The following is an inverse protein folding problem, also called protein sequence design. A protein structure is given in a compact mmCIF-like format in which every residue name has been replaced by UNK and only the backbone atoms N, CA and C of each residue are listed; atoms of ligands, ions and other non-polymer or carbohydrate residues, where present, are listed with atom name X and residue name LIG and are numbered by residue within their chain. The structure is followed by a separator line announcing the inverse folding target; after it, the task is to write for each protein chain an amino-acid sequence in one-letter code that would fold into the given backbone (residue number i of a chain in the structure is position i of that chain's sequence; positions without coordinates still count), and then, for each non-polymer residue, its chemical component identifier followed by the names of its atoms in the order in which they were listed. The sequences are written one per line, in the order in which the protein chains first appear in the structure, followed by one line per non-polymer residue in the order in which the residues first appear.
data_IF_098838090791
#
_entry.id   IF_098838090791
#
_cell.length_a   1.000
_cell.length_b   1.000
_cell.length_c   1.000
_cell.angle_alpha   90.00
_cell.angle_beta   90.00
_cell.angle_gamma   90.00
#
_symmetry.space_group_name_H-M   'P 1'
#
loop_
_entity.id
_entity.type
_entity.pdbx_description
1 polymer ?
#
# COMPACT_ATOMS: atom_id res chain seq x y z
N UNK A 1 -14.95 3.45 -38.26
CA UNK A 1 -15.90 3.72 -37.05
C UNK A 1 -14.76 3.94 -35.51
N UNK A 2 -14.65 4.66 -34.90
CA UNK A 2 -13.76 5.07 -34.06
C UNK A 2 -13.97 4.14 -32.67
N UNK A 3 -13.01 3.41 -32.24
CA UNK A 3 -13.14 2.17 -31.43
C UNK A 3 -13.90 3.70 -29.41
N UNK A 4 -14.41 2.62 -28.93
CA UNK A 4 -15.17 3.06 -27.79
C UNK A 4 -14.05 3.29 -26.68
N UNK A 5 -14.19 4.26 -25.58
CA UNK A 5 -13.44 4.37 -24.68
C UNK A 5 -13.10 3.08 -23.82
N UNK A 6 -13.98 2.59 -23.60
CA UNK A 6 -14.11 1.06 -22.69
C UNK A 6 -13.16 -0.22 -23.92
N UNK A 7 -13.25 -0.15 -25.00
CA UNK A 7 -12.10 -1.01 -25.62
C UNK A 7 -10.99 -0.68 -25.99
N UNK A 8 -10.95 0.56 -25.87
CA UNK A 8 -9.10 1.11 -26.03
C UNK A 8 -8.66 1.20 -24.59
N UNK A 9 -9.33 1.57 -23.79
CA UNK A 9 -9.10 0.94 -22.21
C UNK A 9 -8.73 -0.29 -21.78
N UNK A 10 -9.18 -1.35 -22.48
CA UNK A 10 -9.54 -2.78 -22.06
C UNK A 10 -8.06 -3.05 -23.19
N UNK A 11 -7.86 -2.87 -24.05
CA UNK A 11 -6.73 -3.38 -25.02
C UNK A 11 -5.91 -2.90 -24.49
N UNK A 12 -5.24 -1.04 -23.51
CA UNK A 12 -4.65 -1.14 -23.20
C UNK A 12 -4.13 -1.61 -22.21
N UNK A 13 -5.26 -2.05 -20.97
CA UNK A 13 -4.65 -2.93 -20.16
C UNK A 13 -3.89 -4.26 -20.48
N UNK A 14 -4.82 -5.17 -21.36
CA UNK A 14 -4.69 -6.52 -21.93
C UNK A 14 -2.98 -6.55 -22.64
N UNK A 15 -2.50 -5.29 -23.21
CA UNK A 15 -1.25 -5.11 -23.83
C UNK A 15 -0.42 -4.99 -22.46
N UNK A 16 -0.43 -4.31 -21.68
CA UNK A 16 0.40 -3.98 -20.82
C UNK A 16 0.61 -5.49 -19.50
N UNK A 17 -0.73 -5.76 -19.41
CA UNK A 17 -0.39 -7.34 -18.60
C UNK A 17 0.08 -8.46 -19.53
N UNK A 18 0.33 -8.75 -20.91
CA UNK A 18 0.90 -9.09 -21.50
C UNK A 18 2.08 -9.01 -22.06
N UNK A 19 2.54 -7.93 -21.49
CA UNK A 19 4.04 -7.02 -21.80
C UNK A 19 4.55 -7.53 -20.47
N UNK A 20 4.15 -7.35 -19.31
CA UNK A 20 4.68 -7.99 -18.21
C UNK A 20 4.91 -9.15 -18.00
N UNK A 21 3.63 -10.77 -18.61
CA UNK A 21 4.19 -11.87 -18.30
C UNK A 21 5.22 -11.95 -19.64
N UNK A 22 5.15 -11.39 -20.47
CA UNK A 22 6.26 -11.86 -21.69
C UNK A 22 7.84 -11.80 -21.44
N UNK A 23 8.06 -10.46 -20.12
CA UNK A 23 8.93 -10.31 -19.77
C UNK A 23 9.85 -11.11 -18.31
N UNK A 24 8.48 -11.74 -17.56
CA UNK A 24 8.63 -12.55 -16.74
C UNK A 24 8.97 -13.92 -16.97
N UNK A 25 8.52 -14.30 -18.05
CA UNK A 25 9.13 -15.31 -18.80
C UNK A 25 10.94 -15.92 -18.39
N UNK A 26 11.60 -14.95 -18.52
CA UNK A 26 13.23 -14.61 -18.41
C UNK A 26 13.48 -14.99 -16.55
N UNK A 27 12.51 -14.90 -15.78
CA UNK A 27 12.85 -14.43 -14.59
C UNK A 27 11.43 -15.60 -13.87
N UNK A 28 11.57 -16.76 -14.03
CA UNK A 28 10.26 -17.58 -13.31
C UNK A 28 9.35 -17.59 -13.35
N UNK A 29 8.76 -16.48 -13.98
CA UNK A 29 7.18 -15.92 -14.00
C UNK A 29 7.30 -14.50 -12.57
N UNK A 30 8.32 -13.85 -12.38
CA UNK A 30 8.84 -12.97 -11.67
C UNK A 30 8.51 -11.95 -12.61
N UNK A 31 8.10 -10.54 -11.42
CA UNK A 31 7.71 -9.32 -12.65
C UNK A 31 9.48 -8.33 -12.28
N UNK A 32 9.76 -8.03 -12.90
CA UNK A 32 11.02 -7.07 -12.78
C UNK A 32 10.45 -5.63 -12.80
N UNK A 33 11.02 -5.20 -11.55
CA UNK A 33 10.36 -3.83 -11.06
C UNK A 33 10.84 -2.73 -12.00
N UNK A 34 12.04 -2.71 -12.78
CA UNK A 34 12.65 -2.06 -13.60
C UNK A 34 13.05 -1.93 -15.20
N UNK A 35 12.10 -1.43 -16.33
CA UNK A 35 12.31 -1.93 -17.40
C UNK A 35 12.52 -0.33 -17.98
N UNK A 36 12.97 -0.30 -19.43
CA UNK A 36 12.86 0.51 -19.76
C UNK A 36 11.42 0.14 -21.20
N UNK A 37 10.90 1.28 -21.31
CA UNK A 37 9.85 1.60 -22.18
C UNK A 37 9.59 1.12 -23.58
N UNK A 38 11.04 1.64 -23.93
CA UNK A 38 11.20 1.47 -25.69
C UNK A 38 11.40 -0.01 -25.31
N UNK A 39 12.42 -0.93 -24.74
CA UNK A 39 13.12 -1.88 -25.43
C UNK A 39 12.26 -2.99 -24.69
N UNK A 40 11.68 -2.90 -23.42
CA UNK A 40 10.74 -3.79 -22.26
C UNK A 40 11.79 -4.87 -21.42
N UNK A 41 12.94 -4.10 -21.34
CA UNK A 41 14.07 -4.81 -20.75
C UNK A 41 14.38 -4.33 -19.30
N UNK A 42 15.01 -5.03 -18.60
CA UNK A 42 16.02 -4.04 -17.38
C UNK A 42 17.38 -3.59 -17.75
N UNK A 43 16.93 -2.34 -17.51
CA UNK A 43 18.11 -1.25 -18.41
C UNK A 43 19.12 -1.90 -17.44
N UNK A 44 20.65 -1.43 -18.30
CA UNK A 44 21.69 -2.03 -17.48
C UNK A 44 22.27 -1.65 -16.12
N UNK A 45 21.98 -0.12 -15.87
CA UNK A 45 22.18 0.53 -15.09
C UNK A 45 20.69 1.21 -14.47
N UNK A 46 20.75 1.49 -13.14
CA UNK A 46 19.46 1.79 -12.30
C UNK A 46 19.61 3.15 -12.85
N UNK A 47 18.64 3.65 -13.75
CA UNK A 47 17.68 5.17 -14.18
C UNK A 47 17.88 5.99 -12.95
N UNK A 48 17.91 7.13 -13.20
CA UNK A 48 17.96 8.51 -11.94
C UNK A 48 16.78 7.90 -11.13
N UNK A 49 16.36 8.49 -10.30
CA UNK A 49 14.65 8.27 -10.03
C UNK A 49 14.25 9.86 -10.07
N UNK A 50 12.90 9.84 -10.27
CA UNK A 50 12.46 11.37 -10.46
C UNK A 50 12.47 11.63 -9.07
N UNK A 51 12.01 13.11 -9.27
CA UNK A 51 12.19 14.02 -8.55
C UNK A 51 11.05 13.38 -7.09
N UNK A 52 11.82 13.74 -5.95
CA UNK A 52 11.39 13.06 -4.77
C UNK A 52 10.71 11.63 -4.12
N UNK A 53 11.40 10.32 -5.28
CA UNK A 53 11.40 9.38 -5.44
C UNK A 53 13.46 9.14 -4.43
N UNK A 54 13.27 8.09 -3.66
CA UNK A 54 14.28 7.52 -2.97
C UNK A 54 15.00 6.70 -3.55
N UNK A 55 16.42 6.64 -4.20
CA UNK A 55 17.02 5.76 -4.98
C UNK A 55 17.23 4.45 -3.64
N UNK A 56 17.28 4.67 -2.54
CA UNK A 56 17.51 3.35 -1.57
C UNK A 56 16.23 2.66 -1.27
N UNK A 57 14.89 2.67 -2.08
CA UNK A 57 13.71 2.32 -2.43
C UNK A 57 13.22 1.77 -3.14
N UNK A 58 14.15 1.41 -4.32
CA UNK A 58 14.20 0.92 -5.74
C UNK A 58 14.44 -0.19 -5.44
N UNK A 59 13.78 -1.54 -5.83
CA UNK A 59 13.79 -3.12 -6.13
C UNK A 59 15.05 -3.06 -8.07
N UNK A 60 16.08 -2.74 -7.55
CA UNK A 60 16.85 -2.40 -8.77
C UNK A 60 17.91 -3.91 -8.80
N UNK A 61 18.70 -4.68 -9.23
CA UNK A 61 17.17 -5.43 -10.61
C UNK A 61 16.71 -6.76 -10.10
N UNK A 62 15.54 -6.00 -9.73
CA UNK A 62 14.77 -7.17 -8.74
C UNK A 62 13.22 -7.28 -9.13
N UNK A 63 12.48 -7.70 -7.96
CA UNK A 63 11.15 -8.11 -7.84
C UNK A 63 10.88 -7.93 -6.53
N UNK A 64 9.46 -7.25 -6.44
CA UNK A 64 9.26 -7.40 -4.85
C UNK A 64 7.59 -6.93 -5.27
N UNK A 65 7.06 -8.46 -4.63
CA UNK A 65 5.69 -8.61 -4.81
C UNK A 65 5.06 -7.60 -3.57
N UNK A 66 5.25 -7.00 -2.78
CA UNK A 66 4.68 -5.74 -2.27
C UNK A 66 4.22 -4.56 -3.23
N UNK A 67 5.05 -4.56 -4.59
CA UNK A 67 4.72 -3.60 -5.48
C UNK A 67 3.64 -4.91 -6.37
N UNK A 68 3.71 -5.84 -6.46
CA UNK A 68 3.56 -6.67 -7.51
C UNK A 68 2.04 -6.94 -7.17
N UNK A 69 1.50 -7.29 -5.83
CA UNK A 69 0.61 -7.72 -6.32
C UNK A 69 -0.80 -7.39 -6.42
N UNK A 70 -1.02 -6.18 -6.52
CA UNK A 70 -2.17 -5.18 -7.24
C UNK A 70 -2.11 -5.71 -8.44
N UNK A 71 -1.35 -5.81 -9.70
CA UNK A 71 -1.21 -6.51 -10.56
C UNK A 71 -1.59 -7.87 -10.50
N UNK A 72 -0.87 -8.75 -9.70
CA UNK A 72 -1.49 -9.80 -9.34
C UNK A 72 -2.91 -9.89 -9.04
N UNK A 73 -3.46 -9.66 -8.36
CA UNK A 73 -5.31 -9.22 -8.08
C UNK A 73 -5.74 -8.92 -9.08
N UNK A 74 -5.68 -7.92 -10.34
CA UNK A 74 -6.08 -7.57 -11.13
C UNK A 74 -5.90 -8.73 -12.58
N UNK A 75 -5.01 -9.38 -12.30
CA UNK A 75 -5.00 -10.67 -13.35
C UNK A 75 -6.14 -11.72 -12.95
N UNK A 76 -6.45 -12.12 -11.32
CA UNK A 76 -7.13 -12.85 -11.15
C UNK A 76 -8.10 -12.61 -11.30
N UNK A 77 -9.03 -10.95 -11.17
CA UNK A 77 -9.48 -10.48 -11.05
C UNK A 77 -10.53 -10.45 -12.60
N UNK A 78 -9.67 -10.19 -13.59
CA UNK A 78 -9.93 -10.57 -14.99
C UNK A 78 -10.17 -11.63 -15.75
N UNK A 79 -9.71 -12.53 -14.96
CA UNK A 79 -10.30 -13.99 -15.43
C UNK A 79 -11.48 -14.55 -15.24
N UNK A 80 -11.63 -14.22 -13.77
CA UNK A 80 -13.08 -14.25 -13.18
C UNK A 80 -14.20 -13.59 -13.86
N UNK A 81 -14.13 -12.16 -14.60
CA UNK A 81 -15.21 -11.27 -14.63
C UNK A 81 -15.21 -11.48 -16.39
N UNK A 82 -13.83 -12.16 -17.18
CA UNK A 82 -13.85 -11.92 -18.50
C UNK A 82 -13.55 -13.62 -18.87
N UNK A 83 -13.48 -14.69 -18.02
CA UNK A 83 -13.30 -15.67 -18.37
C UNK A 83 -11.30 -16.35 -18.86
N UNK A 84 -10.84 -15.07 -19.53
CA UNK A 84 -9.60 -15.19 -19.69
C UNK A 84 -8.54 -15.95 -18.95
N UNK A 85 -8.19 -17.06 -18.93
CA UNK A 85 -7.60 -18.16 -17.82
C UNK A 85 -6.14 -17.85 -17.81
N UNK A 86 -5.36 -17.05 -19.13
CA UNK A 86 -4.21 -16.70 -18.96
C UNK A 86 -3.41 -15.82 -18.18
N UNK A 87 -4.29 -15.29 -17.49
CA UNK A 87 -4.04 -14.16 -16.68
C UNK A 87 -3.97 -15.28 -15.23
N UNK A 88 -4.68 -15.33 -14.98
CA UNK A 88 -4.69 -16.19 -13.77
C UNK A 88 -3.66 -17.18 -13.57
N UNK A 89 -3.34 -18.23 -14.79
CA UNK A 89 -2.19 -18.72 -14.76
C UNK A 89 -0.64 -18.38 -14.69
N UNK A 90 -0.71 -17.15 -15.03
CA UNK A 90 0.75 -16.37 -14.79
C UNK A 90 0.68 -15.79 -13.83
N UNK A 91 -0.14 -15.60 -12.65
CA UNK A 91 -0.05 -14.74 -11.35
C UNK A 91 -0.16 -16.01 -10.47
N UNK A 92 -0.55 -16.84 -10.29
CA UNK A 92 -0.18 -18.62 -9.98
C UNK A 92 0.97 -18.98 -9.87
N UNK A 93 1.93 -18.28 -11.49
CA UNK A 93 3.07 -18.80 -11.64
C UNK A 93 4.24 -18.10 -10.92
N UNK A 94 3.68 -16.76 -11.15
CA UNK A 94 4.63 -15.69 -10.19
C UNK A 94 4.51 -16.35 -8.79
N UNK A 95 3.53 -16.42 -8.10
CA UNK A 95 2.85 -16.43 -6.36
C UNK A 95 3.57 -18.00 -6.34
N UNK A 96 3.48 -18.89 -6.86
CA UNK A 96 4.55 -20.26 -6.31
C UNK A 96 5.68 -20.03 -6.32
N UNK A 97 6.17 -19.29 -7.44
CA UNK A 97 7.57 -19.82 -7.50
C UNK A 97 8.45 -18.83 -6.13
N UNK A 98 7.58 -17.47 -5.95
CA UNK A 98 7.88 -16.70 -4.53
C UNK A 98 7.42 -17.36 -3.37
N UNK A 99 6.17 -18.07 -3.06
CA UNK A 99 6.08 -19.00 -2.07
C UNK A 99 6.96 -19.87 -1.93
N UNK A 100 7.36 -20.92 -2.97
CA UNK A 100 8.34 -21.85 -2.64
C UNK A 100 9.94 -21.78 -2.92
N UNK A 101 10.43 -20.57 -3.40
CA UNK A 101 11.57 -20.37 -3.70
C UNK A 101 11.97 -19.37 -2.84
N UNK A 102 11.41 -18.29 -3.18
CA UNK A 102 11.87 -16.89 -2.34
C UNK A 102 11.60 -16.59 -0.83
N UNK A 103 10.29 -16.67 -0.88
CA UNK A 103 9.98 -16.36 0.65
C UNK A 103 10.64 -17.01 2.03
N UNK A 104 11.25 -18.36 1.64
CA UNK A 104 11.63 -19.05 2.85
C UNK A 104 13.60 -18.87 2.86
N UNK A 105 13.87 -18.25 2.03
CA UNK A 105 15.19 -18.15 1.75
C UNK A 105 16.13 -17.05 3.31
N UNK A 106 15.26 -16.27 3.77
CA UNK A 106 16.44 -15.36 4.81
C UNK A 106 15.98 -16.24 6.16
N UNK A 107 16.96 -16.10 7.12
CA UNK A 107 17.46 -16.81 7.79
C UNK A 107 16.28 -16.07 8.90
N UNK A 108 15.92 -14.95 8.75
CA UNK A 108 15.21 -14.01 10.07
C UNK A 108 13.84 -14.58 9.91
N UNK A 109 13.47 -15.24 9.10
CA UNK A 109 11.69 -15.49 8.45
C UNK A 109 11.07 -14.50 7.71
N UNK A 110 11.70 -13.48 7.95
CA UNK A 110 11.14 -12.20 6.70
C UNK A 110 11.17 -12.47 5.52
N UNK A 111 10.05 -12.00 4.35
CA UNK A 111 10.52 -12.15 2.94
C UNK A 111 11.41 -10.81 2.27
N UNK A 112 12.02 -11.31 1.72
CA UNK A 112 12.38 -10.21 0.64
C UNK A 112 12.06 -9.39 -0.37
N UNK A 113 11.01 -8.59 0.23
CA UNK A 113 10.04 -7.64 -0.09
C UNK A 113 9.87 -6.41 0.71
N UNK A 114 8.70 -5.57 0.60
CA UNK A 114 8.68 -4.20 1.22
C UNK A 114 9.26 -3.00 0.92
N UNK A 115 9.54 -2.09 1.57
CA UNK A 115 10.48 -0.71 1.07
C UNK A 115 11.81 -0.98 0.83
N UNK A 116 12.70 -1.25 1.26
CA UNK A 116 13.71 -1.59 1.21
C UNK A 116 14.54 -3.04 0.47
N UNK A 117 13.96 -4.02 0.52
CA UNK A 117 13.88 -5.25 0.44
C UNK A 117 13.19 -6.12 -1.29
N UNK A 118 13.47 -6.85 -1.60
CA UNK A 118 13.69 -7.41 -3.17
C UNK A 118 14.02 -8.53 -3.25
N UNK A 119 13.46 -8.80 -4.17
CA UNK A 119 14.29 -10.51 -5.07
C UNK A 119 15.00 -10.38 -5.96
N UNK A 120 16.49 -10.32 -6.03
CA UNK A 120 17.35 -10.00 -7.18
C UNK A 120 17.32 -10.73 -8.29
N UNK A 121 16.70 -10.26 -9.28
CA UNK A 121 16.68 -11.15 -10.35
C UNK A 121 17.89 -11.89 -11.10
N UNK A 122 18.80 -10.90 -11.05
CA UNK A 122 19.81 -11.51 -11.48
C UNK A 122 21.02 -12.59 -10.54
N UNK A 123 20.88 -12.08 -9.35
CA UNK A 123 21.41 -13.03 -8.74
C UNK A 123 20.83 -14.34 -7.27
N UNK A 124 19.37 -14.29 -8.26
CA UNK A 124 18.38 -15.58 -7.72
C UNK A 124 18.74 -15.35 -5.94
N UNK A 125 18.80 -14.36 -5.20
CA UNK A 125 18.84 -14.12 -3.69
C UNK A 125 17.80 -12.79 -3.36
N UNK A 126 17.96 -12.56 -2.00
CA UNK A 126 17.21 -11.19 -1.20
C UNK A 126 18.12 -10.27 -1.62
N UNK A 127 17.76 -9.16 -1.98
CA UNK A 127 18.43 -7.90 -2.24
C UNK A 127 18.29 -6.36 -1.62
N UNK A 128 18.85 -5.82 -1.56
CA UNK A 128 19.01 -4.71 -0.45
C UNK A 128 19.22 -3.63 -1.67
N UNK A 129 18.06 -2.90 -0.96
CA UNK A 129 17.73 -1.40 -1.94
C UNK A 129 19.16 -0.67 -1.71
N UNK A 130 19.17 -0.47 -0.51
CA UNK A 130 20.04 0.72 0.19
C UNK A 130 21.74 0.34 -0.44
N UNK A 131 21.89 -0.79 -0.55
CA UNK A 131 23.23 -1.02 -1.65
C UNK A 131 23.07 -0.71 -2.97
N UNK A 132 21.99 -1.35 -3.26
CA UNK A 132 21.76 -0.93 -4.85
C UNK A 132 22.05 1.19 -4.78
N UNK A 133 21.62 1.92 -4.00
CA UNK A 133 21.67 3.40 -4.17
C UNK A 133 22.92 3.65 -3.46
N UNK A 134 24.15 2.93 -3.13
CA UNK A 134 25.06 3.12 -2.53
C UNK A 134 25.44 3.75 -0.68
N UNK A 135 24.31 3.52 -0.57
CA UNK A 135 24.01 3.45 1.52
C UNK A 135 24.79 2.46 1.82
N UNK A 136 25.59 2.76 2.35
CA UNK A 136 26.39 1.33 3.65
C UNK A 136 25.27 1.07 4.84
N UNK A 137 24.16 0.04 4.47
CA UNK A 137 23.42 0.18 5.59
C UNK A 137 23.14 -1.70 5.16
N UNK A 138 22.32 -1.94 6.48
CA UNK A 138 22.09 -3.77 6.55
C UNK A 138 21.02 -3.50 5.47
N UNK A 139 20.38 -5.20 4.89
CA UNK A 139 19.72 -5.08 4.69
C UNK A 139 18.43 -5.04 5.68
N UNK A 140 17.33 -4.23 4.95
CA UNK A 140 16.32 -3.85 6.07
C UNK A 140 14.67 -4.56 5.44
N UNK A 141 14.29 -4.99 6.13
CA UNK A 141 12.91 -5.50 6.36
C UNK A 141 11.70 -4.14 6.74
N UNK A 142 11.06 -3.59 5.92
CA UNK A 142 10.14 -2.65 6.21
C UNK A 142 9.04 -3.04 5.57
N UNK A 143 7.77 -3.26 6.39
CA UNK A 143 6.38 -3.38 5.86
C UNK A 143 5.75 -2.21 4.85
N UNK A 144 6.04 -2.22 3.50
CA UNK A 144 5.50 -0.84 2.96
C UNK A 144 4.16 -0.36 2.65
N UNK A 145 3.30 -1.42 2.78
CA UNK A 145 1.60 -1.47 2.59
C UNK A 145 1.54 -2.89 2.73
N UNK A 146 0.10 -2.88 3.76
CA UNK A 146 -0.90 -3.88 3.75
C UNK A 146 -1.21 -5.16 3.13
N UNK A 147 -0.64 -6.39 3.21
CA UNK A 147 -0.65 -7.26 2.36
C UNK A 147 -2.08 -7.77 2.62
N UNK A 148 -2.59 -7.89 1.46
CA UNK A 148 -4.33 -8.13 1.42
C UNK A 148 -4.38 -9.76 2.08
N UNK A 149 -5.59 -10.33 2.48
CA UNK A 149 -5.84 -11.46 3.32
C UNK A 149 -5.98 -12.34 2.13
N UNK A 150 -6.33 -11.97 0.69
CA UNK A 150 -6.32 -13.22 -0.52
C UNK A 150 -4.80 -13.09 -1.19
N UNK A 151 -4.11 -12.47 -0.46
CA UNK A 151 -2.58 -12.86 -1.10
C UNK A 151 -2.11 -13.40 -0.04
N UNK A 152 -2.12 -13.27 1.61
CA UNK A 152 -2.06 -14.35 3.02
C UNK A 152 -2.44 -15.62 2.15
N UNK A 153 -3.94 -15.68 1.90
CA UNK A 153 -4.41 -17.24 1.57
C UNK A 153 -3.74 -17.66 0.45
N UNK A 154 -3.48 -17.35 -0.38
CA UNK A 154 -2.60 -17.60 -1.64
C UNK A 154 -1.00 -18.45 -0.89
N UNK A 155 -0.54 -17.77 -0.75
CA UNK A 155 1.18 -18.33 0.26
C UNK A 155 0.74 -18.91 1.61
N UNK A 156 -0.62 -18.92 1.59
CA UNK A 156 -0.54 -19.87 2.93
C UNK A 156 -1.06 -21.23 2.45
N UNK A 157 -1.76 -21.24 1.25
CA UNK A 157 -2.05 -22.72 0.70
C UNK A 157 -0.87 -23.52 -0.39
N UNK A 158 0.13 -22.42 -0.58
CA UNK A 158 1.17 -23.12 -1.25
C UNK A 158 2.42 -23.55 -0.52
N UNK A 159 2.82 -22.70 0.87
CA UNK A 159 4.05 -23.12 1.45
C UNK A 159 3.06 -22.31 3.11
N UNK A 160 2.63 -22.98 3.56
CA UNK A 160 1.82 -22.79 5.43
C UNK A 160 3.41 -22.19 6.11
N UNK A 161 4.32 -22.99 6.13
CA UNK A 161 5.31 -22.63 7.04
C UNK A 161 6.12 -21.65 6.81
N UNK A 162 6.53 -21.50 5.55
CA UNK A 162 6.90 -19.53 5.18
C UNK A 162 6.22 -18.59 5.58
N UNK A 163 4.54 -18.84 5.47
CA UNK A 163 3.88 -17.49 6.00
C UNK A 163 3.78 -17.48 7.61
N UNK A 164 3.40 -18.59 8.37
CA UNK A 164 4.06 -18.79 9.76
C UNK A 164 5.13 -18.40 10.28
N UNK A 165 6.39 -18.21 9.51
CA UNK A 165 7.88 -17.97 9.96
C UNK A 165 7.73 -16.72 9.36
N UNK A 166 7.15 -15.63 8.55
CA UNK A 166 6.95 -14.19 8.44
C UNK A 166 6.40 -13.61 9.76
N UNK A 167 5.15 -14.22 9.87
CA UNK A 167 4.33 -13.66 11.02
C UNK A 167 5.26 -13.64 12.31
N UNK A 168 6.04 -14.68 12.55
CA UNK A 168 6.64 -14.76 13.77
C UNK A 168 7.89 -13.77 13.71
N UNK A 169 8.74 -13.54 12.54
CA UNK A 169 9.56 -12.79 12.38
C UNK A 169 8.83 -11.37 12.32
N UNK A 170 7.77 -10.56 12.28
CA UNK A 170 7.53 -9.69 12.56
C UNK A 170 7.62 -9.24 14.32
N UNK A 171 7.46 -10.01 15.24
CA UNK A 171 8.22 -10.08 16.53
C UNK A 171 9.15 -9.30 16.24
N UNK A 172 10.39 -9.18 15.98
CA UNK A 172 11.86 -8.68 15.39
C UNK A 172 11.97 -7.16 15.24
N UNK A 173 10.65 -6.39 15.16
CA UNK A 173 10.77 -5.31 14.50
C UNK A 173 10.12 -4.98 16.66
N UNK A 174 10.43 -5.41 17.19
CA UNK A 174 10.20 -5.06 18.90
C UNK A 174 11.53 -5.07 19.37
N UNK A 175 11.95 -3.73 19.87
CA UNK A 175 13.10 -3.55 20.23
C UNK A 175 13.42 -3.59 21.67
N UNK A 176 13.32 -4.92 22.76
CA UNK A 176 12.80 -5.29 23.94
C UNK A 176 14.09 -5.25 24.51
N UNK A 177 15.66 -4.86 24.46
CA UNK A 177 16.81 -4.73 24.62
C UNK A 177 16.55 -3.10 25.12
N UNK A 178 15.72 -2.75 25.20
CA UNK A 178 15.28 -1.13 25.65
C UNK A 178 14.12 -0.69 26.20
N UNK A 179 13.99 -0.27 27.24
CA UNK A 179 13.58 -0.23 28.91
C UNK A 179 12.81 1.91 28.42
N UNK A 180 11.88 1.95 28.22
CA UNK A 180 10.56 0.98 27.81
C UNK A 180 10.71 0.78 26.68
N UNK A 181 9.91 -0.66 26.56
CA UNK A 181 9.41 -0.91 25.24
C UNK A 181 9.37 -0.20 23.99
N UNK A 182 10.17 -0.50 22.85
CA UNK A 182 9.45 -0.01 22.07
C UNK A 182 9.64 -0.42 20.54
N UNK A 183 9.23 -0.63 19.13
CA UNK A 183 9.12 -1.13 17.98
C UNK A 183 10.13 0.24 16.82
N UNK A 184 10.29 -0.93 16.01
CA UNK A 184 10.81 0.02 14.69
C UNK A 184 9.79 -0.42 13.46
N UNK A 185 9.73 0.09 12.48
CA UNK A 185 9.14 0.19 11.37
C UNK A 185 10.00 -0.98 10.13
N UNK A 186 11.57 -0.52 10.97
CA UNK A 186 12.24 -1.25 10.24
C UNK A 186 12.89 -2.63 11.20
N UNK A 187 13.62 -3.84 10.61
CA UNK A 187 14.15 -4.99 11.28
C UNK A 187 14.99 -5.46 9.86
N UNK A 188 16.43 -6.07 10.77
CA UNK A 188 17.25 -6.56 9.93
C UNK A 188 16.69 -7.71 9.09
N UNK A 189 16.95 -8.11 8.05
CA UNK A 189 16.35 -9.11 6.88
C UNK A 189 17.37 -10.42 6.67
N UNK A 190 18.32 -10.35 7.15
CA UNK A 190 19.47 -11.89 7.00
C UNK A 190 20.53 -11.44 8.18
N UNK A 191 20.14 -10.49 9.50
CA UNK A 191 20.78 -11.30 10.64
C UNK A 191 19.70 -11.75 11.73
N UNK A 192 19.62 -12.44 12.42
CA UNK A 192 18.55 -12.25 13.91
C UNK A 192 18.74 -11.56 14.79
N UNK A 193 19.75 -11.05 14.97
CA UNK A 193 19.67 -10.02 15.90
C UNK A 193 18.87 -8.69 15.62
N UNK A 194 18.12 -8.30 16.93
CA UNK A 194 17.44 -7.15 16.97
C UNK A 194 18.53 -5.93 16.68
N UNK A 195 17.99 -5.25 15.70
CA UNK A 195 18.15 -3.68 15.60
C UNK A 195 18.88 -2.73 17.40
N UNK A 196 20.12 -2.42 17.55
CA UNK A 196 20.24 -1.46 18.46
C UNK A 196 20.31 -0.25 17.30
N UNK A 197 18.79 0.22 18.53
CA UNK A 197 19.26 2.27 17.88
C UNK A 197 19.43 3.17 18.88
N UNK A 198 20.35 4.12 18.47
CA UNK A 198 20.16 4.98 19.92
C UNK A 198 18.67 6.34 19.56
N UNK A 199 18.76 6.51 21.02
CA UNK A 199 17.25 6.75 21.56
C UNK A 199 17.55 8.37 21.11
N UNK A 200 18.72 8.74 21.07
CA UNK A 200 18.31 10.31 20.47
C UNK A 200 18.23 10.19 19.46
N UNK A 201 17.46 9.36 18.24
CA UNK A 201 16.93 9.30 17.16
C UNK A 201 15.59 9.00 17.23
N UNK A 202 14.83 9.88 16.01
CA UNK A 202 13.19 9.55 15.71
C UNK A 202 13.18 7.55 16.23
N UNK A 203 12.34 7.57 16.65
CA UNK A 203 12.09 6.28 16.77
C UNK A 203 11.68 5.33 15.68
N UNK A 204 10.55 5.68 15.12
CA UNK A 204 9.93 4.91 13.73
C UNK A 204 9.43 4.14 13.83
N UNK A 205 8.39 4.00 15.32
CA UNK A 205 7.33 3.21 15.46
C UNK A 205 6.48 3.82 15.32
N UNK A 206 5.99 3.79 13.63
CA UNK A 206 4.71 4.69 13.33
C UNK A 206 3.42 3.83 13.75
N UNK A 207 2.16 4.67 14.46
CA UNK A 207 0.86 3.91 14.48
C UNK A 207 0.90 2.96 13.16
N UNK A 208 0.41 3.51 11.74
CA UNK A 208 0.33 2.57 10.40
C UNK A 208 1.22 0.95 10.30
N UNK A 209 2.54 0.97 10.88
CA UNK A 209 2.50 -0.29 11.01
C UNK A 209 2.33 -1.20 11.70
N UNK A 210 2.33 -1.10 13.12
CA UNK A 210 1.70 -1.39 13.92
C UNK A 210 0.02 -2.23 13.53
N UNK A 211 -0.61 -1.22 13.10
CA UNK A 211 -1.85 -1.86 12.03
C UNK A 211 -1.36 -3.06 11.15
N UNK A 212 -0.29 -2.66 10.43
CA UNK A 212 -0.08 -3.61 9.25
C UNK A 212 0.39 -5.25 9.91
N UNK A 213 0.99 -4.63 11.14
CA UNK A 213 1.51 -6.52 11.92
C UNK A 213 0.28 -6.93 12.76
N UNK A 214 -0.31 -6.20 13.27
CA UNK A 214 -1.90 -6.21 13.82
C UNK A 214 -2.76 -7.06 12.69
N UNK A 215 -2.73 -7.07 11.39
CA UNK A 215 -2.96 -7.51 10.46
C UNK A 215 -2.65 -8.64 10.01
N UNK A 216 -1.44 -8.60 9.95
CA UNK A 216 -0.60 -10.49 9.68
C UNK A 216 -1.03 -11.18 10.96
N UNK A 217 -0.34 -10.68 11.72
CA UNK A 217 -1.46 -11.85 13.11
C UNK A 217 -2.07 -12.34 13.53
N UNK A 218 -2.84 -11.43 13.14
CA UNK A 218 -4.46 -11.48 12.82
C UNK A 218 -4.63 -12.60 11.74
N UNK A 219 -4.08 -12.93 10.86
CA UNK A 219 -4.52 -13.58 9.79
C UNK A 219 -3.45 -14.88 10.43
N UNK A 220 -2.83 -14.72 11.02
CA UNK A 220 -1.75 -16.06 11.18
C UNK A 220 -2.49 -16.50 12.65
N UNK A 221 -3.03 -15.98 13.79
CA UNK A 221 -4.22 -16.47 14.70
C UNK A 221 -5.01 -16.98 14.14
N UNK A 222 -5.54 -16.19 13.26
CA UNK A 222 -7.25 -17.34 12.11
C UNK A 222 -6.91 -18.59 11.97
N UNK A 223 -5.89 -18.97 11.90
CA UNK A 223 -5.34 -20.21 11.14
C UNK A 223 -5.35 -20.97 11.93
N UNK A 224 -4.15 -20.37 12.80
CA UNK A 224 -3.61 -21.79 14.12
C UNK A 224 -4.01 -21.37 15.39
N UNK A 225 -4.59 -20.80 16.18
CA UNK A 225 -4.91 -20.09 17.27
C UNK A 225 -3.90 -20.21 18.17
N UNK A 226 -3.01 -19.83 17.70
CA UNK A 226 -1.59 -19.72 18.25
C UNK A 226 -1.31 -18.62 19.89
N UNK A 227 -1.10 -19.05 20.57
CA UNK A 227 -1.20 -17.91 21.65
C UNK A 227 -0.20 -16.81 21.66
N UNK A 228 0.79 -17.01 21.20
CA UNK A 228 1.83 -15.87 20.78
C UNK A 228 1.39 -15.22 19.78
N UNK A 229 0.43 -15.28 18.74
CA UNK A 229 0.15 -14.07 17.76
C UNK A 229 -1.19 -13.48 18.90
N UNK A 230 -2.04 -13.90 19.63
CA UNK A 230 -2.79 -13.31 20.09
C UNK A 230 -2.03 -12.73 21.27
N UNK A 231 -0.87 -13.14 21.96
CA UNK A 231 -0.05 -11.89 22.91
C UNK A 231 0.50 -10.74 22.00
N UNK A 232 0.79 -10.86 20.75
CA UNK A 232 1.70 -10.19 19.84
C UNK A 232 0.36 -8.78 19.65
N UNK A 233 -0.70 -9.28 19.23
CA UNK A 233 -1.72 -8.57 18.63
C UNK A 233 -1.94 -7.49 20.05
N UNK A 234 -1.94 -8.46 21.29
CA UNK A 234 -2.70 -7.53 22.54
C UNK A 234 -1.45 -6.43 23.01
N UNK A 235 -0.13 -6.96 23.02
CA UNK A 235 0.72 -6.00 23.21
C UNK A 235 0.52 -5.00 22.24
N UNK A 236 0.70 -4.86 20.63
CA UNK A 236 0.86 -3.54 19.86
C UNK A 236 -0.57 -2.95 20.37
N UNK A 237 -1.57 -3.85 20.39
CA UNK A 237 -3.05 -2.98 20.73
C UNK A 237 -2.99 -2.03 21.95
N UNK A 238 -1.81 -2.47 22.54
CA UNK A 238 -1.55 -1.78 24.39
C UNK A 238 -0.86 -0.48 24.17
N UNK A 239 0.11 -0.92 23.11
CA UNK A 239 1.05 0.01 22.36
C UNK A 239 0.69 1.38 22.34
N UNK A 240 -0.27 1.32 21.33
CA UNK A 240 -0.72 2.72 20.97
C UNK A 240 -2.07 3.06 21.89
N UNK A 241 -2.82 2.27 22.36
CA UNK A 241 -3.77 2.77 23.49
C UNK A 241 -2.81 3.82 24.41
N UNK A 242 -2.12 3.45 25.61
CA UNK A 242 -1.47 4.50 26.53
C UNK A 242 -0.87 5.23 26.08
N UNK A 243 -0.54 5.14 24.65
CA UNK A 243 0.01 6.82 24.39
C UNK A 243 -0.72 7.75 23.39
N UNK A 244 -2.34 7.52 23.39
CA UNK A 244 -2.88 8.16 23.00
C UNK A 244 -2.96 9.39 24.04
N UNK A 245 -4.08 10.43 23.67
CA UNK A 245 -4.11 11.93 23.98
C UNK A 245 -5.52 11.77 23.88
N UNK A 246 -6.78 11.75 24.86
CA UNK A 246 -7.97 11.55 24.94
C UNK A 246 -8.67 12.83 24.07
N UNK A 247 -9.31 12.19 23.03
CA UNK A 247 -9.75 13.59 21.94
C UNK A 247 -8.42 14.36 20.95
N UNK A 248 -7.73 13.13 20.69
CA UNK A 248 -6.81 13.95 19.69
C UNK A 248 -6.46 12.30 19.00
N UNK A 249 -5.77 12.89 17.98
CA UNK A 249 -4.76 11.73 16.74
C UNK A 249 -3.74 11.27 17.56
N UNK A 250 -3.20 10.19 17.40
CA UNK A 250 -2.10 9.20 17.89
C UNK A 250 -1.11 10.59 17.04
N UNK A 251 -0.13 10.56 17.97
CA UNK A 251 1.20 11.02 17.59
C UNK A 251 2.00 10.06 16.26
N UNK A 252 2.42 10.79 15.28
CA UNK A 252 3.53 10.07 14.06
C UNK A 252 4.01 9.26 14.87
N UNK A 253 5.16 9.34 15.97
CA UNK A 253 5.78 8.25 16.36
C UNK A 253 6.17 8.62 17.60
N UNK A 254 6.48 7.81 18.78
CA UNK A 254 6.63 8.18 19.78
C UNK A 254 7.81 9.16 20.27
N UNK A 255 8.85 9.21 19.38
CA UNK A 255 9.74 10.66 19.15
C UNK A 255 10.09 10.48 18.03
N UNK A 256 9.33 11.66 17.57
CA UNK A 256 9.44 12.08 16.05
C UNK A 256 10.45 13.15 15.73
N UNK A 257 11.42 13.66 16.37
CA UNK A 257 12.39 14.56 16.38
C UNK A 257 12.20 15.85 15.37
N UNK A 258 10.94 16.10 16.06
CA UNK A 258 10.07 17.47 15.46
C UNK A 258 10.29 18.46 17.04
N UNK A 259 10.56 19.80 16.95
CA UNK A 259 10.42 20.96 18.00
C UNK A 259 8.91 21.00 18.75
N UNK A 260 8.26 20.06 17.97
CA UNK A 260 6.32 19.68 18.66
C UNK A 260 5.73 18.39 18.88
N UNK A 261 4.87 18.55 19.50
CA UNK A 261 4.23 16.93 19.50
C UNK A 261 3.21 16.90 18.96
N UNK A 262 3.86 16.52 17.44
CA UNK A 262 2.68 16.28 16.24
C UNK A 262 1.79 14.92 16.15
N UNK A 263 0.32 15.32 16.27
CA UNK A 263 -0.55 14.45 15.91
C UNK A 263 -0.48 14.17 14.16
N UNK A 264 -0.70 12.45 14.13
CA UNK A 264 -0.88 12.34 12.45
C UNK A 264 -1.84 11.42 12.15
N UNK A 265 -2.88 12.29 11.22
CA UNK A 265 -4.20 11.93 11.32
C UNK A 265 -4.17 10.57 10.10
N UNK A 266 -3.47 10.52 8.84
CA UNK A 266 -3.04 9.28 7.87
C UNK A 266 -2.60 8.31 8.99
N UNK A 267 -1.57 8.35 9.77
CA UNK A 267 -1.24 7.15 10.80
C UNK A 267 -2.17 6.73 11.59
N UNK A 268 -3.16 7.76 12.00
CA UNK A 268 -3.77 6.79 13.07
C UNK A 268 -5.17 6.53 12.29
N UNK A 269 -5.78 6.81 11.02
CA UNK A 269 -6.80 6.54 10.10
C UNK A 269 -5.90 5.13 9.82
N UNK A 270 -5.18 4.74 9.02
CA UNK A 270 -4.57 3.55 8.70
C UNK A 270 -4.47 2.51 9.25
N UNK A 271 -3.98 2.70 11.07
CA UNK A 271 -4.32 1.86 12.09
C UNK A 271 -5.60 1.59 12.18
N UNK A 272 -6.52 2.75 12.28
CA UNK A 272 -7.89 2.51 13.23
C UNK A 272 -8.89 1.10 11.64
N UNK A 273 -8.55 1.21 10.55
CA UNK A 273 -8.87 1.07 9.33
C UNK A 273 -8.17 -1.33 9.52
N UNK A 274 -6.87 -0.68 9.52
CA UNK A 274 -6.46 -2.48 9.38
C UNK A 274 -7.05 -2.89 11.10
N UNK A 275 -7.19 -1.84 12.16
CA UNK A 275 -7.83 -2.95 13.40
C UNK A 275 -9.07 -3.06 12.85
N UNK A 276 -10.00 -2.50 12.09
CA UNK A 276 -11.30 -2.74 11.95
C UNK A 276 -11.15 -4.29 10.57
N UNK A 277 -10.38 -4.02 10.11
CA UNK A 277 -10.80 -5.32 9.37
C UNK A 277 -9.98 -6.82 10.14
N UNK A 278 -8.80 -6.51 10.48
CA UNK A 278 -8.19 -7.02 11.83
C UNK A 278 -9.17 -8.28 12.43
N UNK A 279 -10.46 -7.26 13.02
CA UNK A 279 -11.61 -7.66 13.92
C UNK A 279 -11.94 -8.72 12.84
N UNK A 280 -12.74 -8.46 11.69
CA UNK A 280 -13.08 -8.90 10.76
C UNK A 280 -12.65 -10.55 11.00
N UNK A 281 -11.14 -10.72 10.62
CA UNK A 281 -10.52 -11.96 10.44
C UNK A 281 -10.23 -12.65 11.58
N UNK A 282 -10.68 -12.40 12.73
CA UNK A 282 -10.89 -12.92 13.74
C UNK A 282 -11.89 -12.85 15.24
N UNK A 283 -12.94 -12.83 14.07
CA UNK A 283 -13.98 -12.78 14.58
C UNK A 283 -14.48 -14.37 15.34
N UNK A 284 -14.21 -14.86 14.67
CA UNK A 284 -14.86 -16.44 14.60
C UNK A 284 -13.33 -17.03 16.18
N UNK A 285 -12.39 -16.43 15.57
CA UNK A 285 -11.12 -16.54 16.46
C UNK A 285 -11.22 -16.38 17.62
N UNK A 286 -11.72 -14.90 18.13
CA UNK A 286 -11.71 -14.95 19.25
C UNK A 286 -12.17 -13.51 19.86
N UNK A 287 -13.76 -13.77 19.52
CA UNK A 287 -14.53 -12.16 19.17
C UNK A 287 -14.60 -11.25 20.65
N UNK A 288 -13.56 -11.60 21.74
CA UNK A 288 -13.63 -10.36 22.70
C UNK A 288 -12.54 -9.75 22.28
N UNK A 289 -11.03 -10.11 21.76
CA UNK A 289 -10.18 -9.70 21.16
C UNK A 289 -10.70 -8.71 19.80
N UNK A 290 -11.45 -9.50 19.10
CA UNK A 290 -12.54 -8.85 17.94
C UNK A 290 -12.66 -7.49 18.55
N UNK A 291 -12.98 -8.17 19.61
CA UNK A 291 -14.59 -6.30 20.14
C UNK A 291 -13.24 -5.38 20.83
N UNK A 292 -12.53 -5.59 21.61
CA UNK A 292 -11.34 -4.58 21.74
C UNK A 292 -10.86 -3.95 20.50
N UNK A 293 -10.21 -4.64 19.23
CA UNK A 293 -9.99 -4.13 18.08
C UNK A 293 -11.16 -2.45 17.33
N UNK A 294 -12.41 -3.50 17.64
CA UNK A 294 -13.56 -2.55 16.77
C UNK A 294 -13.76 -1.12 17.89
N UNK A 295 -13.54 -1.54 19.11
CA UNK A 295 -13.89 -0.57 20.27
C UNK A 295 -12.75 0.79 20.12
N UNK A 296 -11.10 0.10 20.23
CA UNK A 296 -10.26 0.87 19.58
C UNK A 296 -10.14 1.70 18.35
N UNK A 297 -10.28 0.96 17.82
CA UNK A 297 -10.42 1.42 16.13
C UNK A 297 -11.45 2.63 15.92
N UNK A 298 -12.45 2.76 16.31
CA UNK A 298 -13.67 3.40 16.14
C UNK A 298 -13.30 4.93 17.52
N UNK A 299 -12.82 4.35 18.55
CA UNK A 299 -11.93 5.83 19.28
C UNK A 299 -10.87 6.79 18.49
N UNK A 300 -10.49 5.86 18.13
CA UNK A 300 -9.10 6.50 16.68
C UNK A 300 -9.75 7.27 15.36
N UNK A 301 -11.02 6.34 14.91
CA UNK A 301 -11.65 6.84 13.66
C UNK A 301 -12.19 8.58 14.51
N UNK A 302 -12.63 8.54 15.58
CA UNK A 302 -13.42 9.57 16.07
C UNK A 302 -12.59 10.77 15.64
N UNK A 303 -11.31 10.48 16.43
CA UNK A 303 -10.31 11.43 16.57
C UNK A 303 -10.17 12.24 15.09
N UNK A 304 -9.83 11.11 14.41
CA UNK A 304 -9.78 11.56 12.57
C UNK A 304 -10.54 12.46 12.43
N UNK A 305 -12.01 12.49 12.55
CA UNK A 305 -13.01 12.45 11.83
C UNK A 305 -12.97 13.82 12.41
N UNK A 306 -12.90 14.25 13.86
CA UNK A 306 -13.11 15.41 14.76
C UNK A 306 -11.97 16.44 14.58
N UNK A 307 -11.06 16.26 13.66
CA UNK A 307 -9.76 17.27 13.10
C UNK A 307 -10.29 18.21 12.78
N UNK A 308 -10.08 19.38 12.86
CA UNK A 308 -9.87 21.04 12.16
C UNK A 308 -10.15 20.74 10.62
N UNK A 309 -10.73 19.71 9.46
CA UNK A 309 -10.43 19.50 7.87
C UNK A 309 -11.32 21.25 7.50
N UNK A 310 -10.33 21.42 6.04
CA UNK A 310 -11.06 22.56 5.79
C UNK A 310 -11.70 21.75 4.34
N UNK A 311 -13.00 20.97 4.64
CA UNK A 311 -13.60 20.02 3.33
C UNK A 311 -14.18 21.24 2.59
N UNK A 312 -14.55 22.41 2.75
CA UNK A 312 -14.98 23.05 1.33
C UNK A 312 -13.96 23.25 0.48
N UNK A 313 -12.77 23.29 1.13
CA UNK A 313 -11.46 23.03 -0.66
C UNK A 313 -10.93 22.21 -0.05
N UNK A 314 -11.42 20.82 -0.23
CA UNK A 314 -10.96 19.68 -0.52
C UNK A 314 -9.71 19.64 0.48
N UNK A 315 -9.43 19.86 1.80
CA UNK A 315 -8.35 19.86 2.77
C UNK A 315 -8.68 18.94 3.76
N UNK A 316 -7.28 17.61 3.93
CA UNK A 316 -7.58 16.76 4.67
C UNK A 316 -6.20 17.27 5.48
N UNK A 317 -6.63 17.54 6.98
CA UNK A 317 -5.22 18.00 7.75
C UNK A 317 -4.50 16.44 8.07
N UNK A 318 -3.33 16.42 8.17
CA UNK A 318 -2.57 14.79 7.83
C UNK A 318 -2.16 15.27 9.38
N UNK A 319 -1.33 16.54 9.25
CA UNK A 319 -0.07 17.07 10.67
C UNK A 319 -0.37 18.03 11.09
N UNK A 320 -1.05 17.95 12.72
CA UNK A 320 -1.10 19.18 13.24
C UNK A 320 -0.23 19.28 14.98
N UNK A 321 -0.02 20.20 15.68
CA UNK A 321 0.41 20.19 17.09
C UNK A 321 -0.81 19.96 17.95
N UNK A 322 -0.67 18.92 18.72
CA UNK A 322 -1.72 18.20 20.09
C UNK A 322 -1.70 19.02 20.79
N UNK A 323 -0.53 19.92 21.21
CA UNK A 323 -0.74 20.79 22.53
C UNK A 323 -1.91 22.51 21.93
N UNK A 324 -1.42 22.84 20.66
CA UNK A 324 -1.65 24.23 20.45
C UNK A 324 -3.13 23.85 19.49
N UNK A 325 -3.58 22.74 18.86
CA UNK A 325 -4.32 22.57 17.39
C UNK A 325 -4.11 23.07 16.32
N UNK A 326 -2.69 23.58 16.45
CA UNK A 326 -2.31 24.19 14.79
C UNK A 326 -1.95 22.59 14.43
N UNK A 327 -2.65 23.63 12.64
CA UNK A 327 -2.48 22.59 11.27
C UNK A 327 -1.19 23.00 11.15
N UNK A 328 -0.19 21.51 10.59
CA UNK A 328 0.92 22.08 10.12
C UNK A 328 1.16 21.31 8.25
N UNK A 329 -0.04 20.28 8.17
CA UNK A 329 0.35 20.03 6.90
C UNK A 329 -1.45 19.62 6.56
N UNK A 330 -1.46 19.65 5.00
CA UNK A 330 -2.77 18.98 4.82
C UNK A 330 -2.66 17.81 3.65
N UNK A 331 -3.33 17.24 3.43
CA UNK A 331 -2.83 16.07 2.32
C UNK A 331 -3.09 16.78 0.90
N UNK A 332 -2.11 16.31 -0.24
CA UNK A 332 -1.99 17.08 -1.23
C UNK A 332 -3.10 15.76 -2.72
N UNK A 333 -3.17 16.87 -3.55
CA UNK A 333 -4.72 16.19 -4.41
C UNK A 333 -3.28 15.36 -5.21
N UNK A 334 -1.87 15.91 -5.60
CA UNK A 334 -1.02 15.61 -6.46
C UNK A 334 0.27 15.33 -5.92
N UNK A 335 1.07 14.34 -6.12
CA UNK A 335 2.47 14.49 -4.74
C UNK A 335 3.18 13.86 -6.38
N UNK A 336 4.69 14.95 -5.92
CA UNK A 336 6.01 14.25 -6.62
C UNK A 336 6.97 13.45 -5.44
N UNK A 337 6.32 13.45 -4.34
CA UNK A 337 7.03 12.83 -3.06
C UNK A 337 6.50 12.09 -2.64
N UNK A 338 7.55 10.73 -2.52
CA UNK A 338 7.25 9.25 -2.08
C UNK A 338 7.56 9.30 -0.68
N UNK A 339 7.92 10.50 0.26
CA UNK A 339 8.10 10.84 1.38
C UNK A 339 6.46 10.75 2.54
N UNK A 340 6.93 11.24 3.71
CA UNK A 340 5.40 11.26 5.02
C UNK A 340 4.65 12.89 4.40
N UNK A 341 5.06 13.73 3.45
CA UNK A 341 4.27 14.58 3.23
C UNK A 341 3.96 14.46 1.51
N UNK A 342 3.69 12.99 0.92
CA UNK A 342 3.38 12.63 -0.42
C UNK A 342 2.14 12.08 -0.18
N UNK A 343 1.04 12.15 1.24
CA UNK A 343 0.19 11.58 1.68
C UNK A 343 -0.74 12.26 0.15
N UNK A 344 -2.10 11.54 -0.45
CA UNK A 344 -2.60 11.84 -1.62
C UNK A 344 -4.01 12.12 -0.56
N UNK A 345 -5.20 13.03 -1.03
CA UNK A 345 -6.66 13.50 -0.59
C UNK A 345 -7.10 12.10 -1.25
N UNK A 346 -6.57 11.54 -2.06
CA UNK A 346 -7.32 10.00 -3.28
C UNK A 346 -7.11 9.32 -2.24
N UNK A 347 -5.85 9.09 -1.37
CA UNK A 347 -5.94 8.18 -0.65
C UNK A 347 -6.62 8.08 0.72
N UNK A 348 -6.22 9.09 1.59
CA UNK A 348 -6.99 9.27 2.81
C UNK A 348 -8.49 9.05 2.15
N UNK A 349 -9.12 9.47 0.95
CA UNK A 349 -10.48 9.22 0.79
C UNK A 349 -11.18 7.93 0.30
N UNK A 350 -10.36 7.07 -0.12
CA UNK A 350 -10.10 5.32 -0.15
C UNK A 350 -10.35 4.54 1.12
N UNK A 351 -9.58 4.85 2.15
CA UNK A 351 -8.99 4.61 3.71
C UNK A 351 -10.78 4.97 4.56
N UNK A 352 -10.97 6.32 3.88
CA UNK A 352 -12.34 6.46 4.75
C UNK A 352 -13.89 5.43 4.13
N UNK A 353 -13.92 5.37 2.69
CA UNK A 353 -14.63 4.89 2.58
C UNK A 353 -14.79 2.97 2.58
N UNK A 354 -13.12 2.81 2.98
CA UNK A 354 -12.81 1.82 2.98
C UNK A 354 -13.31 1.31 4.54
N UNK A 355 -13.34 2.36 5.73
CA UNK A 355 -13.44 2.22 7.03
C UNK A 355 -15.56 2.33 6.89
N UNK A 356 -16.09 3.01 6.11
CA UNK A 356 -17.73 3.13 5.31
C UNK A 356 -18.09 1.34 5.09
N UNK A 357 -17.68 0.69 4.25
CA UNK A 357 -17.75 -0.55 4.15
C UNK A 357 -17.70 -1.42 5.53
N UNK A 358 -17.13 -1.63 6.05
CA UNK A 358 -17.09 -1.96 7.61
C UNK A 358 -17.98 -1.31 8.81
N UNK A 359 -18.18 -0.10 8.91
CA UNK A 359 -18.80 0.58 9.83
C UNK A 359 -20.14 0.81 9.63
N UNK A 360 -20.01 1.13 8.06
CA UNK A 360 -21.51 2.12 7.81
C UNK A 360 -21.92 3.10 8.52
N UNK A 361 -20.88 3.51 8.87
CA UNK A 361 -20.88 4.91 9.59
C UNK A 361 -21.31 6.06 8.58
N UNK A 362 -22.18 7.21 8.40
CA UNK A 362 -22.61 8.10 7.46
C UNK A 362 -21.59 8.87 7.31
N UNK A 363 -20.84 9.80 8.44
CA UNK A 363 -19.98 10.72 8.83
C UNK A 363 -18.35 10.38 7.55
N UNK A 364 -18.27 8.91 7.46
CA UNK A 364 -16.85 8.90 6.89
C UNK A 364 -17.54 9.39 5.65
N UNK A 365 -18.63 8.81 4.87
CA UNK A 365 -18.90 8.99 3.50
C UNK A 365 -19.55 10.75 3.26
N UNK A 366 -19.43 11.22 4.41
CA UNK A 366 -19.59 12.71 4.34
C UNK A 366 -18.36 13.68 4.24
N UNK A 367 -17.10 12.85 4.88
CA UNK A 367 -15.93 13.53 5.18
C UNK A 367 -15.48 12.92 3.75
N UNK A 368 -15.29 11.51 3.17
CA UNK A 368 -15.03 11.55 1.91
C UNK A 368 -15.53 12.23 0.47
N UNK A 369 -16.91 12.38 0.50
CA UNK A 369 -17.87 13.10 -0.84
C UNK A 369 -16.76 13.90 -0.87
N UNK A 370 -16.71 15.21 -0.33
CA UNK A 370 -16.10 16.72 -0.65
C UNK A 370 -14.74 16.48 -1.37
N UNK A 371 -13.67 15.76 -0.50
CA UNK A 371 -12.20 15.12 -1.21
C UNK A 371 -12.60 14.61 -2.47
N UNK A 372 -12.97 13.85 -2.95
CA UNK A 372 -13.68 12.85 -4.04
C UNK A 372 -13.97 14.17 -4.82
N UNK A 373 -15.27 15.04 -3.98
CA UNK A 373 -15.59 16.10 -5.66
C UNK A 373 -13.80 16.55 -5.94
N UNK A 374 -13.07 17.13 -4.45
CA UNK A 374 -11.85 18.04 -5.23
C UNK A 374 -10.90 17.37 -6.25
N UNK A 375 -10.55 15.95 -6.02
CA UNK A 375 -10.49 15.18 -6.97
C UNK A 375 -10.69 15.22 -7.90
N UNK A 376 -11.65 15.08 -8.19
CA UNK A 376 -12.54 14.85 -9.86
C UNK A 376 -12.86 16.14 -9.85
N UNK A 377 -12.19 17.57 -9.52
CA UNK A 377 -12.05 18.52 -10.35
C UNK A 377 -11.28 18.98 -10.36
N UNK A 378 -9.94 18.60 -9.92
CA UNK A 378 -8.59 19.21 -9.52
C UNK A 378 -8.21 18.93 -10.67
N UNK A 379 -6.73 19.52 -11.57
CA UNK A 379 -6.37 19.79 -12.75
C UNK A 379 -4.85 18.97 -11.97
N UNK A 380 -4.41 18.31 -13.19
CA UNK A 380 -3.06 17.65 -13.04
C UNK A 380 -2.01 18.40 -13.67
N UNK A 381 -0.82 18.81 -12.24
CA UNK A 381 0.19 19.73 -12.74
C UNK A 381 1.37 19.25 -13.66
N UNK A 382 1.92 20.25 -14.60
CA UNK A 382 2.36 19.84 -15.58
C UNK A 382 4.16 20.54 -14.90
N UNK A 383 4.38 20.93 -14.55
CA UNK A 383 5.65 20.96 -13.54
C UNK A 383 6.46 19.80 -12.91
N UNK A 384 5.60 18.96 -12.36
CA UNK A 384 5.94 17.76 -11.54
C UNK A 384 5.48 16.72 -12.37
N UNK A 385 6.49 15.65 -11.89
CA UNK A 385 6.89 14.24 -12.26
C UNK A 385 5.60 13.87 -11.27
N UNK A 386 4.76 13.71 -11.95
CA UNK A 386 3.50 13.15 -10.98
C UNK A 386 3.48 11.74 -11.47
N UNK A 387 3.74 10.18 -10.32
CA UNK A 387 3.83 9.11 -10.13
C UNK A 387 2.37 8.68 -10.79
N UNK A 388 2.44 7.14 -11.32
CA UNK A 388 1.21 6.65 -12.06
C UNK A 388 0.34 6.39 -10.73
N UNK A 389 0.80 6.36 -9.52
CA UNK A 389 0.05 5.63 -8.31
C UNK A 389 -1.07 6.69 -8.10
N UNK A 390 -0.43 8.35 -8.03
CA UNK A 390 -1.46 9.30 -7.94
C UNK A 390 -2.50 9.16 -8.90
N UNK A 391 -2.47 9.20 -10.29
CA UNK A 391 -3.31 8.95 -11.01
C UNK A 391 -4.23 7.93 -11.19
N UNK A 392 -3.52 6.44 -10.56
CA UNK A 392 -4.20 5.30 -10.33
C UNK A 392 -5.36 5.39 -8.87
N UNK A 393 -4.38 6.14 -7.84
CA UNK A 393 -5.53 6.38 -6.88
C UNK A 393 -6.84 7.58 -7.17
N UNK A 394 -6.52 8.27 -8.12
CA UNK A 394 -7.41 9.07 -7.96
C UNK A 394 -8.66 8.12 -9.37
N UNK A 395 -8.17 7.38 -10.34
CA UNK A 395 -9.42 6.73 -10.66
C UNK A 395 -9.97 5.61 -9.88
N UNK A 396 -9.11 5.19 -8.66
CA UNK A 396 -9.88 4.13 -8.37
C UNK A 396 -10.92 4.56 -7.07
N UNK A 397 -10.42 6.14 -6.46
CA UNK A 397 -12.12 6.82 -5.73
C UNK A 397 -13.07 6.70 -6.40
N UNK A 398 -12.66 7.10 -7.40
CA UNK A 398 -13.89 7.93 -8.61
C UNK A 398 -14.86 6.39 -8.82
N UNK A 399 -14.04 5.34 -8.84
CA UNK A 399 -14.49 3.71 -9.43
C UNK A 399 -15.08 3.66 -7.92
N UNK A 400 -14.82 3.68 -7.13
CA UNK A 400 -15.22 3.18 -5.54
C UNK A 400 -16.28 4.19 -5.20
N UNK A 401 -16.34 5.64 -5.11
CA UNK A 401 -17.31 6.25 -4.90
C UNK A 401 -18.94 6.08 -6.13
N UNK A 402 -18.78 5.77 -7.67
CA UNK A 402 -19.70 5.16 -7.85
C UNK A 402 -20.09 4.17 -7.39
N UNK A 403 -19.18 2.71 -6.75
CA UNK A 403 -19.75 1.72 -6.34
C UNK A 403 -20.75 1.87 -5.23
N UNK A 404 -20.18 2.52 -4.64
CA UNK A 404 -21.13 3.14 -3.25
C UNK A 404 -22.09 3.73 -3.13
N UNK A 405 -22.57 4.97 -4.34
CA UNK A 405 -23.33 5.82 -4.64
C UNK A 405 -24.29 5.95 -5.73
N UNK A 406 -24.05 4.67 -6.89
CA UNK A 406 -25.00 4.61 -7.74
C UNK A 406 -24.82 6.09 -8.42
N UNK A 407 -24.34 7.42 -7.77
CA UNK A 407 -24.02 8.59 -8.89
C UNK A 407 -23.34 8.63 -9.89
N UNK A 408 -23.60 8.77 -11.10
CA UNK A 408 -23.28 8.69 -12.39
C UNK A 408 -22.22 9.52 -12.57
N UNK A 409 -22.58 10.82 -11.91
CA UNK A 409 -21.32 11.95 -12.10
C UNK A 409 -19.98 11.30 -11.71
N UNK A 410 -19.39 10.52 -10.67
CA UNK A 410 -18.09 10.02 -10.37
C UNK A 410 -17.68 9.07 -11.40
N UNK A 411 -18.45 8.50 -11.98
CA UNK A 411 -17.93 7.28 -12.88
C UNK A 411 -18.08 7.97 -14.71
N UNK A 412 -18.93 9.16 -14.46
CA UNK A 412 -17.87 10.17 -15.88
C UNK A 412 -17.01 10.83 -15.43
N UNK A 413 -16.90 11.44 -14.50
CA UNK A 413 -15.21 11.97 -14.11
C UNK A 413 -14.01 11.00 -14.17
N UNK A 414 -14.47 9.50 -13.44
CA UNK A 414 -13.43 8.94 -13.72
C UNK A 414 -13.16 8.46 -15.38
N UNK A 415 -14.22 8.49 -16.01
CA UNK A 415 -13.85 8.38 -17.46
C UNK A 415 -13.58 9.41 -18.71
N UNK A 416 -13.53 10.98 -18.06
CA UNK A 416 -13.09 11.55 -18.45
C UNK A 416 -11.28 12.24 -17.76
N UNK A 417 -10.91 11.42 -16.63
CA UNK A 417 -9.93 11.03 -16.29
C UNK A 417 -8.83 10.27 -16.93
N UNK A 418 -9.65 8.93 -17.18
CA UNK A 418 -9.41 7.92 -18.14
C UNK A 418 -8.58 8.12 -19.31
N UNK A 419 -9.42 8.88 -19.96
CA UNK A 419 -9.36 9.73 -21.52
C UNK A 419 -7.95 10.62 -21.32
N UNK A 420 -7.73 11.42 -20.26
CA UNK A 420 -6.52 12.13 -20.21
C UNK A 420 -5.32 11.69 -19.67
N UNK A 421 -5.38 10.49 -19.23
CA UNK A 421 -4.23 9.95 -18.65
C UNK A 421 -3.58 8.86 -19.31
N UNK A 422 -4.46 7.97 -19.75
CA UNK A 422 -3.74 7.17 -20.77
C UNK A 422 -2.90 7.66 -21.88
N UNK A 423 -2.90 8.44 -22.80
CA UNK A 423 -1.81 9.34 -23.77
C UNK A 423 -0.53 9.73 -22.96
N UNK A 424 -0.74 9.87 -21.35
CA UNK A 424 0.54 10.58 -20.60
C UNK A 424 1.53 8.96 -19.93
N UNK A 425 0.54 8.10 -20.15
CA UNK A 425 1.02 7.22 -18.81
C UNK A 425 1.19 5.86 -19.96
N UNK A 426 0.08 5.65 -20.99
CA UNK A 426 0.05 4.29 -21.43
C UNK A 426 0.22 4.60 -23.14
N UNK A 427 1.29 5.74 -23.15
CA UNK A 427 1.68 5.85 -24.85
C UNK A 427 2.96 4.38 -25.32
N UNK A 428 3.45 3.62 -24.26
CA UNK A 428 3.58 2.74 -24.93
C UNK A 428 3.37 1.37 -23.96
N UNK A 429 3.82 0.44 -24.25
CA UNK A 429 2.94 -1.25 -23.62
C UNK A 429 2.78 -1.15 -22.13
N UNK A 430 3.90 -0.50 -21.25
CA UNK A 430 3.47 -0.38 -19.81
C UNK A 430 3.53 0.75 -19.35
N UNK A 431 2.98 0.81 -18.43
CA UNK A 431 2.84 2.39 -17.67
C UNK A 431 3.90 3.10 -17.36
N UNK A 432 3.97 4.08 -17.61
CA UNK A 432 4.75 5.44 -17.37
C UNK A 432 5.38 5.32 -15.81
N UNK A 433 6.51 5.28 -15.28
CA UNK A 433 6.52 5.46 -13.87
C UNK A 433 6.06 6.78 -13.65
N UNK A 434 6.27 7.95 -14.00
CA UNK A 434 5.75 9.10 -14.33
C UNK A 434 6.05 10.29 -14.98
N UNK A 435 4.70 11.46 -14.83
CA UNK A 435 5.34 11.75 -16.04
C UNK A 435 6.73 12.70 -16.75
N UNK A 436 6.24 12.04 -17.83
CA UNK A 436 7.61 12.60 -18.56
C UNK A 436 8.99 11.48 -18.16
N UNK A 437 8.78 10.56 -17.06
CA UNK A 437 9.77 9.10 -17.38
C UNK A 437 10.06 8.32 -17.98
N UNK A 438 10.87 7.99 -19.02
CA UNK A 438 10.72 7.10 -19.70
C UNK A 438 10.64 5.27 -19.47
N UNK A 439 10.81 5.00 -18.10
CA UNK A 439 10.85 3.85 -17.36
C UNK A 439 9.17 3.44 -16.99
N UNK A 440 9.31 2.23 -16.86
CA UNK A 440 8.24 1.58 -15.86
C UNK A 440 9.07 1.33 -14.56
N UNK A 441 8.39 1.25 -13.20
CA UNK A 441 9.11 1.34 -11.84
C UNK A 441 7.64 0.96 -11.18
N UNK A 442 8.21 -0.19 -10.61
CA UNK A 442 7.01 -1.09 -9.46
C UNK A 442 6.92 -0.53 -8.44
N UNK A 443 7.82 0.09 -7.82
CA UNK A 443 7.87 0.72 -6.86
C UNK A 443 7.14 1.94 -7.07
N UNK A 444 6.74 2.46 -7.98
CA UNK A 444 5.55 3.87 -8.27
C UNK A 444 4.22 3.17 -8.36
N UNK A 445 3.99 1.93 -7.73
CA UNK A 445 2.74 1.17 -7.89
C UNK A 445 1.75 1.26 -9.24
N UNK A 446 2.55 1.35 -10.21
CA UNK A 446 1.51 0.98 -11.96
C UNK A 446 0.67 -0.27 -11.51
N UNK A 447 0.34 -0.91 -10.86
CA UNK A 447 -1.06 -1.61 -10.90
C UNK A 447 -2.00 -0.93 -9.99
N UNK A 448 -1.86 -0.03 -9.72
CA UNK A 448 -2.88 1.29 -9.34
C UNK A 448 -3.83 1.91 -10.31
N UNK A 449 -2.93 2.22 -11.58
CA UNK A 449 -3.54 2.68 -12.52
C UNK A 449 -3.93 1.78 -13.32
N UNK A 450 -3.53 0.96 -13.76
CA UNK A 450 -4.05 -0.65 -14.41
C UNK A 450 -5.43 -0.73 -14.15
N UNK A 451 -5.48 -0.76 -12.37
CA UNK A 451 -6.64 -1.48 -12.01
C UNK A 451 -7.54 -0.23 -11.61
N UNK A 452 -7.63 0.81 -11.50
CA UNK A 452 -8.10 1.85 -11.54
C UNK A 452 -8.93 2.06 -12.92
N UNK A 453 -8.45 1.80 -13.96
CA UNK A 453 -8.71 2.34 -15.36
C UNK A 453 -9.74 0.78 -16.05
N UNK A 454 -9.25 -0.52 -15.22
CA UNK A 454 -10.02 -1.52 -15.34
C UNK A 454 -11.36 -1.42 -14.61
N UNK A 455 -11.26 -1.28 -13.27
CA UNK A 455 -12.52 -0.76 -12.98
C UNK A 455 -13.71 0.21 -13.60
N UNK A 456 -13.30 1.20 -13.78
CA UNK A 456 -14.18 2.19 -14.33
C UNK A 456 -14.72 1.54 -15.93
N UNK A 457 -13.72 1.37 -16.65
CA UNK A 457 -13.95 0.06 -17.68
C UNK A 457 -14.73 -0.37 -17.84
N UNK A 458 -14.80 -1.35 -16.69
CA UNK A 458 -16.10 -2.60 -16.42
C UNK A 458 -17.48 -1.99 -15.89
N UNK A 459 -17.29 -1.23 -14.80
CA UNK A 459 -18.38 -0.06 -14.15
C UNK A 459 -18.94 0.53 -15.39
N UNK A 460 -18.39 0.99 -16.29
CA UNK A 460 -19.21 1.67 -18.18
C UNK A 460 -20.24 0.01 -18.58
N UNK A 461 -19.89 -0.76 -17.87
CA UNK A 461 -20.55 -1.86 -18.83
C UNK A 461 -21.38 -2.65 -17.43
N UNK A 462 -21.60 -2.59 -16.48
CA UNK A 462 -22.42 -2.77 -15.45
C UNK A 462 -21.73 -3.58 -14.62
N UNK A 463 -20.32 -3.85 -14.87
CA UNK A 463 -19.27 -5.09 -14.04
C UNK A 463 -18.09 -4.53 -12.90
N UNK A 464 -18.03 -4.60 -11.80
CA UNK A 464 -16.82 -4.69 -11.09
C UNK A 464 -15.88 -5.40 -10.73
N UNK A 465 -14.70 -4.87 -10.18
CA UNK A 465 -13.97 -5.89 -9.94
C UNK A 465 -13.61 -5.35 -8.46
N UNK A 466 -14.22 -4.52 -7.64
CA UNK A 466 -14.24 -3.93 -6.66
C UNK A 466 -13.13 -3.01 -5.91
N UNK A 467 -12.86 -2.50 -4.75
CA UNK A 467 -11.85 -2.10 -4.89
C UNK A 467 -10.76 -2.40 -4.23
N UNK A 468 -9.24 -1.50 -4.14
CA UNK A 468 -7.98 -2.07 -2.95
C UNK A 468 -7.57 -1.08 -2.28
N UNK A 469 -7.38 -1.60 -1.29
CA UNK A 469 -6.91 -0.53 0.34
C UNK A 469 -6.07 -1.12 0.84
N UNK A 470 -4.85 -1.40 -0.28
CA UNK A 470 -3.56 -1.85 0.52
C UNK A 470 -2.93 -1.03 0.42
N UNK A 471 -2.65 0.16 -0.10
CA UNK A 471 -2.08 1.69 0.13
C UNK A 471 -2.51 2.38 1.36
N UNK A 472 -2.07 1.84 2.64
CA UNK A 472 -2.61 2.49 3.98
C UNK A 472 -1.08 3.35 4.67
#
# INVERSE_FOLDING_TARGET
MSQSLYERQMQAISRSLNTIIQVSDNYHGLFASILDLKTNSIPFNLPPAIKGQRECDRAFPGSNLMHDHIVLKLMIDLTNVLGERHWETSAERYLRYWALHCAPTTPTGFFPWGEHSFWNLMEDRPGNSYATAGVATMATHDHLMQAPAWLWEKIWQMNPAAAERFCQALSRHFLDVDEPPEYNRHANLLQPHHLKRNRGVRSCDFPRHGGLFIYDWSFAYAQTRSAMYRHLIRRMLDYWWDRRTPGYMLPEATRNGLDYPAANAMQTLSLSVSLLQAAELIQNADTALAQVMRERALEYLNTVLDAPHDLDNGKFVIQMNRQTGQVHAYANTWASYYSSFGVLVSNVASLLLCAYRVTQEQRLLDVATPLSEHCAQSQMPVEVAVPVKDAGMQLSLLADMFSLTGDRKWLDHGQRWAEQLMPIYLDHDLPRAALGSDIYDSQLLPGHFLRGLTRLALQSQGKDIGPDYTLR
#
